data_IF_798088538032
#
_entry.id   IF_798088538032
#
_cell.length_a   1.000
_cell.length_b   1.000
_cell.length_c   1.000
_cell.angle_alpha   90.00
_cell.angle_beta   90.00
_cell.angle_gamma   90.00
#
_symmetry.space_group_name_H-M   'P 1'
#
loop_
_entity.id
_entity.type
_entity.pdbx_description
1 polymer ?
#
# COMPACT_ATOMS: atom_id res chain seq x y z
N UNK A 1 8.99 -11.93 -42.17
CA UNK A 1 9.10 -10.45 -41.69
C UNK A 1 9.57 -10.39 -40.24
N UNK A 2 11.75 -10.56 -40.30
CA UNK A 2 12.29 -10.24 -39.22
C UNK A 2 11.81 -9.04 -38.44
N UNK A 3 11.48 -9.03 -37.33
CA UNK A 3 11.44 -7.65 -36.51
C UNK A 3 13.01 -7.54 -36.89
N UNK A 4 13.46 -6.75 -36.99
CA UNK A 4 14.63 -5.94 -36.65
C UNK A 4 14.86 -5.77 -35.20
N UNK A 5 16.01 -6.46 -34.57
CA UNK A 5 16.69 -6.32 -33.03
C UNK A 5 16.44 -5.14 -32.62
N UNK A 6 16.74 -4.17 -33.16
CA UNK A 6 16.67 -2.79 -33.06
C UNK A 6 15.42 -2.40 -32.40
N UNK A 7 13.97 -2.84 -33.77
CA UNK A 7 12.59 -2.35 -33.14
C UNK A 7 11.90 -2.65 -32.12
N UNK A 8 12.98 -4.08 -31.65
CA UNK A 8 12.89 -4.80 -30.60
C UNK A 8 13.43 -4.35 -28.89
N UNK A 9 14.17 -4.05 -29.31
CA UNK A 9 15.15 -2.92 -28.09
C UNK A 9 14.40 -1.46 -27.92
N UNK A 10 13.82 -0.69 -28.95
CA UNK A 10 13.21 0.55 -28.82
C UNK A 10 11.92 0.08 -27.98
N UNK A 11 11.21 -0.73 -28.76
CA UNK A 11 9.92 -0.95 -28.40
C UNK A 11 10.38 -1.56 -26.45
N UNK A 12 11.07 -2.21 -26.21
CA UNK A 12 11.84 -2.29 -24.69
C UNK A 12 11.73 -0.96 -23.96
N UNK A 13 12.20 -0.15 -24.82
CA UNK A 13 12.98 0.93 -24.05
C UNK A 13 12.05 1.72 -23.80
N UNK A 14 10.77 1.97 -24.98
CA UNK A 14 9.72 2.52 -24.87
C UNK A 14 8.48 2.16 -23.63
N UNK A 15 8.97 0.75 -23.22
CA UNK A 15 7.80 -0.02 -22.46
C UNK A 15 8.15 0.49 -20.62
N UNK A 16 9.65 0.06 -20.89
CA UNK A 16 10.39 0.31 -19.78
C UNK A 16 10.26 1.62 -19.33
N UNK A 17 10.38 2.89 -19.99
CA UNK A 17 9.97 3.97 -19.85
C UNK A 17 8.39 4.49 -19.24
N UNK A 18 7.71 3.84 -19.92
CA UNK A 18 6.58 4.15 -19.58
C UNK A 18 6.13 3.59 -17.93
N UNK A 19 6.66 2.36 -18.20
CA UNK A 19 6.52 1.71 -16.20
C UNK A 19 7.34 2.46 -15.37
N UNK A 20 8.19 3.06 -15.47
CA UNK A 20 8.78 3.91 -14.98
C UNK A 20 7.92 5.17 -14.32
N UNK A 21 7.23 5.67 -15.41
CA UNK A 21 6.42 7.07 -15.27
C UNK A 21 5.40 6.54 -14.46
N UNK A 22 4.58 5.20 -14.92
CA UNK A 22 3.21 4.76 -13.89
C UNK A 22 3.84 4.15 -12.56
N UNK A 23 5.47 3.98 -12.11
CA UNK A 23 5.32 3.92 -10.66
C UNK A 23 5.80 5.18 -10.20
N UNK A 24 6.47 6.06 -10.97
CA UNK A 24 6.67 7.46 -10.29
C UNK A 24 5.20 8.30 -10.03
N UNK A 25 4.18 8.13 -10.60
CA UNK A 25 2.98 8.79 -10.82
C UNK A 25 2.35 8.09 -9.50
N UNK A 26 2.10 6.60 -8.96
CA UNK A 26 1.52 5.66 -8.12
C UNK A 26 2.13 6.12 -6.45
N UNK A 27 4.09 6.36 -6.98
CA UNK A 27 4.18 7.04 -5.68
C UNK A 27 3.92 8.41 -5.11
N UNK A 28 3.66 9.10 -6.40
CA UNK A 28 2.95 10.87 -5.67
C UNK A 28 1.77 10.73 -5.51
N UNK A 29 1.39 9.44 -5.89
CA UNK A 29 -0.22 9.23 -5.12
C UNK A 29 -0.17 8.69 -3.69
N UNK A 30 0.89 7.88 -3.28
CA UNK A 30 0.89 7.51 -2.17
C UNK A 30 0.86 8.31 -1.35
N UNK A 31 2.31 8.86 -1.85
CA UNK A 31 2.62 10.18 -0.69
C UNK A 31 1.55 11.35 -0.69
N UNK A 32 0.88 11.50 -1.35
CA UNK A 32 -0.29 12.67 -1.37
C UNK A 32 -1.33 11.95 -0.49
N UNK A 33 -1.62 10.57 -0.89
CA UNK A 33 -2.24 10.17 0.37
C UNK A 33 -2.28 9.58 1.96
N UNK A 34 -0.80 9.78 2.51
CA UNK A 34 0.04 9.41 3.34
C UNK A 34 -0.21 10.98 3.47
N UNK A 35 -0.20 11.63 3.46
CA UNK A 35 -0.08 13.39 3.71
C UNK A 35 -1.44 13.75 4.45
N UNK A 36 -2.83 13.24 3.63
CA UNK A 36 -4.24 13.30 4.11
C UNK A 36 -4.49 12.21 4.92
N UNK A 37 -3.92 11.00 5.34
CA UNK A 37 -4.05 10.15 6.48
C UNK A 37 -3.23 10.78 7.83
N UNK A 38 -1.98 11.29 7.43
CA UNK A 38 -1.42 11.98 8.66
C UNK A 38 -2.32 13.26 9.25
N UNK A 39 -2.82 14.15 8.12
CA UNK A 39 -3.59 15.05 8.51
C UNK A 39 -5.04 15.10 9.47
N UNK A 40 -5.56 13.61 8.90
CA UNK A 40 -6.57 13.15 9.23
C UNK A 40 -6.08 12.93 10.73
N UNK A 41 -5.34 11.93 11.33
CA UNK A 41 -4.55 11.35 12.13
C UNK A 41 -4.59 12.89 13.39
N UNK A 42 -3.69 14.05 12.61
CA UNK A 42 -3.25 15.23 13.35
C UNK A 42 -4.64 15.78 13.98
N UNK A 43 -5.75 15.69 13.18
CA UNK A 43 -6.72 16.53 13.73
C UNK A 43 -7.54 15.46 14.63
N UNK A 44 -7.31 14.22 14.59
CA UNK A 44 -7.81 13.55 15.43
C UNK A 44 -7.65 12.73 16.74
N UNK A 45 -6.07 13.30 16.99
CA UNK A 45 -5.54 13.73 18.84
C UNK A 45 -6.30 14.36 19.55
N UNK A 46 -6.82 15.41 19.41
CA UNK A 46 -7.63 16.22 19.79
C UNK A 46 -8.73 15.63 20.53
N UNK A 47 -9.31 14.25 19.66
CA UNK A 47 -10.88 13.68 20.04
C UNK A 47 -10.39 11.65 20.30
N UNK A 48 -9.91 11.76 21.84
CA UNK A 48 -9.62 10.36 22.07
C UNK A 48 -10.82 9.70 21.71
N UNK A 49 -12.70 9.55 22.07
CA UNK A 49 -13.05 8.56 21.38
C UNK A 49 -13.28 8.39 20.08
N UNK A 50 -12.59 9.34 19.23
CA UNK A 50 -12.87 9.07 17.98
C UNK A 50 -11.67 8.25 17.26
N UNK A 51 -10.46 8.86 18.10
CA UNK A 51 -9.36 7.99 17.71
C UNK A 51 -9.63 6.65 18.09
N UNK A 52 -10.35 6.05 19.42
CA UNK A 52 -9.97 4.89 19.33
C UNK A 52 -11.02 3.85 18.69
N UNK A 53 -12.19 4.56 17.62
CA UNK A 53 -12.90 4.36 17.09
C UNK A 53 -12.46 3.95 15.36
N UNK A 54 -11.49 5.04 14.93
CA UNK A 54 -10.80 4.99 13.71
C UNK A 54 -9.45 3.51 13.79
N UNK A 55 -8.94 3.32 15.48
CA UNK A 55 -7.77 2.47 14.79
C UNK A 55 -8.55 0.76 15.15
N UNK A 56 -9.99 0.76 15.79
CA UNK A 56 -10.67 0.11 15.86
C UNK A 56 -11.15 -1.03 14.48
N UNK A 57 -11.56 0.38 13.74
CA UNK A 57 -12.31 0.39 11.93
C UNK A 57 -11.27 -0.01 11.51
N UNK A 58 -9.96 0.31 11.60
CA UNK A 58 -8.97 0.01 10.48
C UNK A 58 -8.19 -1.29 11.00
N UNK A 59 -8.43 -1.46 12.21
CA UNK A 59 -7.79 -3.14 12.80
C UNK A 59 -8.55 -3.89 12.18
N UNK A 60 -10.04 -3.80 12.24
CA UNK A 60 -10.91 -5.20 11.62
C UNK A 60 -10.96 -5.14 9.71
N UNK A 61 -10.76 -3.46 9.74
CA UNK A 61 -10.95 -3.62 8.15
C UNK A 61 -9.20 -4.81 7.59
N UNK A 62 -8.29 -4.45 8.25
CA UNK A 62 -7.03 -5.24 7.77
C UNK A 62 -7.13 -6.75 8.14
N UNK A 63 -7.62 -7.05 9.39
CA UNK A 63 -7.95 -8.13 9.26
C UNK A 63 -8.88 -8.79 8.75
N UNK A 64 -9.71 -8.22 8.48
CA UNK A 64 -10.50 -9.15 7.47
C UNK A 64 -10.31 -9.23 6.02
N UNK A 65 -9.48 -8.31 5.77
CA UNK A 65 -8.68 -7.96 4.38
C UNK A 65 -7.78 -9.16 4.55
N UNK A 66 -6.64 -9.80 5.57
CA UNK A 66 -5.66 -10.61 5.76
C UNK A 66 -6.72 -11.74 5.75
N UNK A 67 -7.84 -12.18 6.21
CA UNK A 67 -8.02 -13.50 6.24
C UNK A 67 -8.80 -14.03 4.98
N UNK A 68 -9.10 -12.75 3.74
CA UNK A 68 -9.66 -12.81 2.50
C UNK A 68 -8.28 -13.30 1.71
N UNK A 69 -7.00 -13.11 1.84
CA UNK A 69 -5.93 -12.81 0.88
C UNK A 69 -5.04 -14.42 1.85
N UNK A 70 -5.45 -15.00 3.06
CA UNK A 70 -4.50 -16.28 3.07
C UNK A 70 -5.52 -17.36 2.18
N UNK A 71 -4.65 -18.43 1.93
CA UNK A 71 -4.83 -19.28 1.21
C UNK A 71 -4.51 -19.80 -0.63
N UNK A 72 -3.60 -18.89 -1.13
CA UNK A 72 -3.25 -18.87 -2.33
C UNK A 72 -1.70 -18.46 -2.49
N UNK A 73 -1.08 -18.54 -3.50
CA UNK A 73 0.29 -18.18 -3.42
C UNK A 73 0.65 -17.01 -4.47
N UNK A 74 -0.29 -16.45 -4.93
CA UNK A 74 -0.43 -15.18 -5.64
C UNK A 74 -0.91 -14.40 -4.93
N UNK A 75 -1.15 -14.03 -3.18
CA UNK A 75 -2.10 -13.59 -2.50
C UNK A 75 -0.83 -13.20 -1.73
N UNK A 76 0.33 -13.87 -1.39
CA UNK A 76 1.13 -13.81 -0.21
C UNK A 76 2.20 -12.59 -0.41
N UNK A 77 2.56 -12.89 -2.30
CA UNK A 77 2.85 -11.62 -2.70
C UNK A 77 2.22 -10.53 -2.38
N UNK A 78 1.02 -10.16 -3.01
CA UNK A 78 0.44 -9.07 -2.91
C UNK A 78 -0.31 -8.69 -1.10
N UNK A 79 -0.19 -9.61 -0.61
CA UNK A 79 -0.39 -9.26 1.41
C UNK A 79 0.96 -8.65 1.23
N UNK A 80 2.37 -9.00 1.46
CA UNK A 80 3.50 -8.46 1.49
C UNK A 80 3.19 -7.03 1.13
N UNK A 81 3.30 -6.96 0.26
CA UNK A 81 3.07 -5.49 -0.58
C UNK A 81 2.44 -4.70 0.08
N UNK A 82 1.51 -4.65 0.38
CA UNK A 82 -0.03 -4.17 1.21
C UNK A 82 0.05 -3.80 2.42
N UNK A 83 1.26 -4.97 2.88
CA UNK A 83 1.37 -4.47 4.20
C UNK A 83 3.14 -3.71 4.65
N UNK A 84 3.93 -4.22 3.41
CA UNK A 84 4.62 -2.55 3.36
C UNK A 84 4.15 -1.03 3.07
N UNK A 85 3.04 -1.23 2.40
CA UNK A 85 2.26 0.08 1.90
C UNK A 85 1.52 0.57 3.31
N UNK A 86 0.61 -0.29 3.97
CA UNK A 86 -0.16 0.20 5.16
C UNK A 86 0.77 1.04 6.21
N UNK A 87 2.34 0.01 6.43
CA UNK A 87 3.07 1.05 7.16
C UNK A 87 3.63 1.99 6.50
N UNK A 88 3.97 2.10 5.49
CA UNK A 88 4.24 3.44 4.94
C UNK A 88 3.16 4.63 5.01
N UNK A 89 1.66 4.48 4.83
CA UNK A 89 0.89 5.03 5.26
C UNK A 89 0.48 5.42 6.78
N UNK A 90 0.59 4.87 7.62
CA UNK A 90 -0.28 4.60 9.21
C UNK A 90 0.73 5.36 9.68
N UNK A 91 0.04 6.08 10.56
CA UNK A 91 1.63 6.97 11.46
C UNK A 91 2.13 5.27 12.32
N UNK A 92 3.53 5.52 13.04
CA UNK A 92 4.04 4.22 13.09
C UNK A 92 3.00 3.70 14.56
N UNK A 93 2.80 4.53 15.68
CA UNK A 93 2.07 4.19 16.87
C UNK A 93 0.82 3.46 16.69
N UNK A 94 0.46 4.41 15.36
CA UNK A 94 -1.37 3.32 15.31
C UNK A 94 -0.74 2.07 14.38
N UNK A 95 0.10 2.12 13.55
CA UNK A 95 0.30 1.26 12.92
C UNK A 95 0.78 -0.26 13.86
N UNK A 96 1.38 0.34 15.23
CA UNK A 96 1.76 -0.87 16.04
C UNK A 96 0.97 -1.65 16.84
N UNK A 97 -0.19 -1.03 16.75
CA UNK A 97 -1.77 -1.62 17.48
C UNK A 97 -2.68 -2.18 16.32
N UNK A 98 -2.58 -1.40 15.02
CA UNK A 98 -3.57 -2.38 14.24
C UNK A 98 -3.14 -3.22 13.03
N UNK A 99 -1.56 -3.12 13.24
CA UNK A 99 -0.72 -4.13 12.28
C UNK A 99 -1.93 -5.43 12.55
N UNK A 100 -1.54 -6.52 11.28
CA UNK A 100 -2.03 -8.06 11.97
C UNK A 100 -0.71 -8.72 12.95
N UNK A 101 -0.94 -9.50 13.42
CA UNK A 101 -0.51 -10.53 14.32
C UNK A 101 0.09 -11.70 13.59
N UNK A 102 1.24 -11.44 13.77
CA UNK A 102 1.54 -12.92 13.19
C UNK A 102 1.35 -14.25 13.94
N UNK A 103 0.22 -15.03 13.77
CA UNK A 103 0.16 -15.87 13.89
C UNK A 103 0.89 -17.24 13.62
N UNK A 104 2.33 -16.98 14.47
CA UNK A 104 3.27 -18.10 14.56
C UNK A 104 2.15 -19.37 15.14
#
# INVERSE_FOLDING_TARGET
MEINERDLLLTLADTVRKLANAVALSHAQLEALRTVVIGVHGALYGMPELQGRIEQSLGGSIEGDFAQALGTPQHDDALRQRQEWLSALIPADVWEKVRPRSHV
#
